data_IF_150363182657
#
_entry.id   IF_150363182657
#
_cell.length_a   1.000
_cell.length_b   1.000
_cell.length_c   1.000
_cell.angle_alpha   90.00
_cell.angle_beta   90.00
_cell.angle_gamma   90.00
#
_symmetry.space_group_name_H-M   'P 1'
#
loop_
_entity.id
_entity.type
_entity.pdbx_description
1 polymer ?
#
# COMPACT_ATOMS: atom_id res chain seq x y z
N UNK A 1 -44.34 32.77 0.67
CA UNK A 1 -43.38 32.93 1.51
C UNK A 1 -42.38 31.33 1.78
N UNK A 2 -41.48 31.36 0.53
CA UNK A 2 -40.73 29.83 0.55
C UNK A 2 -39.42 30.89 0.79
N UNK A 3 -39.00 29.78 1.84
CA UNK A 3 -37.17 30.29 2.33
C UNK A 3 -36.62 28.95 1.69
N UNK A 4 -35.65 29.06 0.84
CA UNK A 4 -34.72 28.25 0.00
C UNK A 4 -33.25 27.82 1.59
N UNK A 5 -33.85 26.65 1.67
CA UNK A 5 -32.37 26.08 2.24
C UNK A 5 -30.93 25.80 1.59
N UNK A 6 -30.29 26.64 1.87
CA UNK A 6 -28.87 26.63 1.21
C UNK A 6 -28.01 25.82 1.94
N UNK A 7 -27.95 24.42 0.74
CA UNK A 7 -26.85 23.87 0.88
C UNK A 7 -25.52 23.71 0.86
N UNK A 8 -24.84 23.72 1.91
CA UNK A 8 -23.65 23.89 2.47
C UNK A 8 -22.70 23.18 1.18
N UNK A 9 -21.82 23.92 0.22
CA UNK A 9 -20.84 22.67 -0.95
C UNK A 9 -19.98 22.77 -0.01
N UNK A 10 -19.67 21.53 0.50
CA UNK A 10 -17.92 21.64 1.29
C UNK A 10 -17.29 21.32 0.10
N UNK A 11 -16.71 21.90 0.76
CA UNK A 11 -14.54 22.51 -0.17
C UNK A 11 -13.88 20.99 -0.31
N UNK A 12 -13.69 20.61 -1.44
CA UNK A 12 -12.53 19.65 -1.29
C UNK A 12 -11.47 20.00 -1.39
N UNK A 13 -10.20 19.69 -0.35
CA UNK A 13 -9.12 20.33 -0.49
C UNK A 13 -8.16 19.66 -1.48
N UNK A 14 -7.99 19.73 -2.51
CA UNK A 14 -7.36 19.64 -3.91
C UNK A 14 -6.75 19.74 -4.63
N UNK A 15 -5.84 20.96 -4.51
CA UNK A 15 -4.61 21.20 -4.92
C UNK A 15 -3.89 20.30 -5.72
N UNK A 16 -4.25 19.85 -7.02
CA UNK A 16 -3.17 18.91 -7.74
C UNK A 16 -1.97 19.47 -7.66
N UNK A 17 -1.15 18.54 -6.78
CA UNK A 17 0.56 18.48 -7.09
C UNK A 17 0.91 17.78 -8.74
N UNK A 18 1.39 18.71 -9.41
CA UNK A 18 2.07 18.63 -10.22
C UNK A 18 2.82 16.61 -10.58
N UNK A 19 2.49 15.91 -11.42
CA UNK A 19 3.60 14.92 -11.37
C UNK A 19 5.16 14.54 -11.28
N UNK A 20 5.44 16.07 -11.16
CA UNK A 20 7.09 16.38 -11.30
C UNK A 20 7.18 17.36 -9.99
N UNK A 21 7.55 16.75 -8.73
CA UNK A 21 7.87 16.68 -7.86
C UNK A 21 9.35 15.66 -7.35
N UNK A 22 10.40 16.26 -7.95
CA UNK A 22 11.79 15.50 -7.27
C UNK A 22 11.76 16.19 -5.84
N UNK A 23 11.74 15.32 -4.94
CA UNK A 23 11.68 15.77 -3.58
C UNK A 23 11.54 14.37 -3.01
N UNK A 24 11.98 14.76 -1.33
CA UNK A 24 11.73 13.36 -0.60
C UNK A 24 10.07 12.70 -0.22
N UNK A 25 9.77 11.53 -0.59
CA UNK A 25 8.76 11.43 -0.84
C UNK A 25 8.93 10.57 0.57
N UNK A 26 7.32 10.39 1.70
CA UNK A 26 7.11 9.39 2.29
C UNK A 26 6.02 8.37 1.60
N UNK A 27 6.50 6.93 1.34
CA UNK A 27 5.54 6.25 0.62
C UNK A 27 5.12 5.02 1.56
N UNK A 28 4.11 4.47 0.61
CA UNK A 28 3.19 3.57 1.43
C UNK A 28 3.39 2.32 0.58
N UNK A 29 3.98 1.40 0.95
CA UNK A 29 4.32 -0.04 -0.23
C UNK A 29 3.31 -1.49 0.72
N UNK A 30 2.31 -1.61 -0.53
CA UNK A 30 1.62 -3.08 0.17
C UNK A 30 2.05 -4.39 -0.52
N UNK A 31 3.04 -5.31 0.59
CA UNK A 31 3.44 -6.84 0.52
C UNK A 31 2.66 -7.87 0.15
N UNK A 32 2.53 -8.22 -0.67
CA UNK A 32 1.87 -9.79 -0.71
C UNK A 32 2.49 -11.40 -1.76
N UNK A 33 2.24 -11.57 -0.61
CA UNK A 33 3.26 -13.23 -1.35
C UNK A 33 2.00 -14.27 -1.00
N UNK A 34 1.94 -15.28 -2.47
CA UNK A 34 0.72 -16.84 -2.20
C UNK A 34 1.91 -17.76 -2.63
N UNK A 35 3.00 -17.73 -3.20
CA UNK A 35 3.56 -18.83 -4.03
C UNK A 35 4.99 -18.66 -2.94
N UNK A 36 5.60 -20.13 -2.95
CA UNK A 36 6.99 -20.54 -2.80
C UNK A 36 7.30 -20.01 -1.04
N UNK A 37 8.35 -19.70 -0.84
CA UNK A 37 9.01 -19.38 0.21
C UNK A 37 8.10 -17.62 0.63
N UNK A 38 6.81 -17.66 0.99
CA UNK A 38 6.00 -15.96 0.96
C UNK A 38 6.80 -15.82 2.31
N UNK A 39 6.97 -15.68 3.57
CA UNK A 39 7.77 -15.13 4.56
C UNK A 39 9.00 -14.67 3.75
N UNK A 40 10.05 -15.46 3.17
CA UNK A 40 11.37 -15.08 2.82
C UNK A 40 10.95 -14.31 1.54
N UNK A 41 10.09 -14.16 0.92
CA UNK A 41 9.66 -12.89 -0.07
C UNK A 41 9.28 -12.02 0.48
N UNK A 42 8.78 -12.21 1.40
CA UNK A 42 8.74 -10.35 2.18
C UNK A 42 9.86 -10.14 2.67
N UNK A 43 10.43 -11.00 3.25
CA UNK A 43 11.49 -10.41 4.26
C UNK A 43 12.71 -10.11 3.10
N UNK A 44 12.97 -10.57 2.36
CA UNK A 44 14.09 -9.99 1.14
C UNK A 44 13.45 -8.82 0.47
N UNK A 45 12.22 -8.47 -0.20
CA UNK A 45 11.28 -7.26 0.06
C UNK A 45 11.54 -6.06 0.76
N UNK A 46 11.39 -6.26 2.31
CA UNK A 46 12.05 -5.15 2.86
C UNK A 46 13.60 -5.21 3.27
N UNK A 47 14.48 -6.24 3.21
CA UNK A 47 15.96 -6.47 3.00
C UNK A 47 16.10 -4.81 2.15
N UNK A 48 15.98 -5.23 1.04
CA UNK A 48 15.86 -4.30 0.09
C UNK A 48 15.69 -2.87 -0.04
N UNK A 49 14.26 -3.13 0.12
CA UNK A 49 13.72 -1.96 0.92
C UNK A 49 14.80 -0.68 1.73
N UNK A 50 15.06 -1.84 2.83
CA UNK A 50 16.25 -0.68 3.75
C UNK A 50 17.54 -0.14 3.03
N UNK A 51 17.75 -0.81 1.79
CA UNK A 51 18.96 -0.65 1.09
C UNK A 51 18.45 0.52 0.09
N UNK A 52 17.06 1.14 -0.03
CA UNK A 52 17.13 2.05 -1.05
C UNK A 52 16.39 3.78 -0.41
N UNK A 53 15.84 3.16 0.38
CA UNK A 53 15.23 4.36 1.55
C UNK A 53 15.78 4.50 2.95
N UNK A 54 15.01 5.54 3.29
CA UNK A 54 15.37 5.69 4.95
C UNK A 54 14.04 5.43 5.77
N UNK A 55 14.07 5.80 6.75
CA UNK A 55 13.27 5.67 7.87
C UNK A 55 11.91 4.26 7.84
N UNK A 56 12.43 3.26 7.64
CA UNK A 56 11.52 1.87 7.16
C UNK A 56 11.17 1.56 7.98
N UNK A 57 10.16 1.49 8.58
CA UNK A 57 8.70 1.00 9.25
C UNK A 57 8.24 0.11 8.73
N UNK A 58 7.86 -1.39 8.87
CA UNK A 58 7.22 -2.36 8.89
C UNK A 58 6.23 -2.92 9.36
N UNK A 59 5.12 -3.21 8.79
CA UNK A 59 4.35 -3.38 9.68
C UNK A 59 4.07 -4.83 10.63
N UNK A 60 3.63 -5.62 11.27
CA UNK A 60 3.03 -6.81 11.50
C UNK A 60 2.61 -7.77 9.96
N UNK A 61 2.98 -9.20 9.78
CA UNK A 61 2.38 -9.94 8.82
C UNK A 61 0.87 -10.15 8.86
N UNK A 62 -0.09 -10.34 8.57
CA UNK A 62 -0.76 -10.65 8.08
C UNK A 62 -1.36 -11.68 6.90
N UNK A 63 -2.01 -13.03 7.37
CA UNK A 63 -2.38 -13.77 6.22
C UNK A 63 -3.63 -13.75 6.08
N UNK A 64 -4.33 -13.56 4.81
CA UNK A 64 -5.45 -13.59 4.49
C UNK A 64 -5.82 -14.72 3.26
N UNK A 65 -7.04 -15.26 3.19
CA UNK A 65 -7.45 -15.79 1.96
C UNK A 65 -7.53 -14.85 0.81
N UNK A 66 -7.07 -15.88 -0.60
CA UNK A 66 -7.07 -15.12 -2.28
C UNK A 66 -8.54 -14.48 -2.28
N UNK A 67 -8.26 -13.18 -2.95
CA UNK A 67 -9.63 -12.11 -3.40
C UNK A 67 -9.76 -12.46 -4.98
N UNK A 68 -10.42 -13.25 -5.16
CA UNK A 68 -10.87 -13.55 -6.41
C UNK A 68 -9.23 -14.58 -6.90
N UNK A 69 -9.28 -14.82 -8.59
CA UNK A 69 -8.70 -15.64 -9.35
C UNK A 69 -8.95 -16.84 -9.25
N UNK A 70 -7.97 -17.89 -9.50
CA UNK A 70 -8.20 -19.32 -9.76
C UNK A 70 -8.39 -19.94 -8.43
N UNK A 71 -9.49 -20.96 -8.51
CA UNK A 71 -9.45 -21.80 -7.30
C UNK A 71 -8.49 -22.55 -7.16
N UNK A 72 -8.08 -22.93 -5.60
CA UNK A 72 -6.95 -23.79 -5.40
C UNK A 72 -5.62 -22.85 -4.45
N UNK A 73 -5.85 -21.69 -4.81
CA UNK A 73 -5.13 -20.78 -4.97
C UNK A 73 -4.61 -20.87 -3.35
N UNK A 74 -3.23 -20.67 -2.22
CA UNK A 74 -2.40 -20.82 -1.05
C UNK A 74 -2.90 -19.01 -0.36
N UNK A 75 -3.37 -19.19 0.99
CA UNK A 75 -2.94 -18.18 1.42
C UNK A 75 -1.93 -17.08 1.26
N UNK A 76 -2.79 -15.59 1.60
CA UNK A 76 -1.66 -14.97 1.27
C UNK A 76 -0.82 -14.29 2.63
N UNK A 77 0.48 -14.13 2.50
CA UNK A 77 1.03 -13.13 3.43
C UNK A 77 1.21 -11.81 2.92
N UNK A 78 0.87 -10.60 4.30
CA UNK A 78 0.75 -9.23 3.36
C UNK A 78 1.16 -8.40 4.57
N UNK A 79 1.97 -7.53 4.15
CA UNK A 79 2.46 -6.47 5.06
C UNK A 79 2.21 -5.05 4.61
N UNK A 80 2.23 -4.12 5.23
CA UNK A 80 2.86 -2.75 4.44
C UNK A 80 4.17 -2.36 4.94
N UNK A 81 4.77 -1.49 4.57
CA UNK A 81 6.05 -1.00 4.19
C UNK A 81 6.11 0.80 4.21
N UNK A 82 6.33 1.59 5.25
CA UNK A 82 5.99 2.89 5.01
C UNK A 82 7.76 2.55 4.98
N UNK A 83 8.29 4.05 4.30
CA UNK A 83 9.68 4.42 3.96
C UNK A 83 9.70 5.97 3.14
N UNK A 84 10.71 6.74 3.53
CA UNK A 84 11.49 7.64 2.79
C UNK A 84 12.03 7.40 1.37
N UNK A 85 11.73 7.70 0.26
CA UNK A 85 12.33 7.45 -1.07
C UNK A 85 12.50 9.40 -1.23
N UNK A 86 13.73 9.26 -2.46
CA UNK A 86 14.00 10.70 -3.24
C UNK A 86 13.59 9.97 -4.59
N UNK A 87 12.90 11.58 -5.27
CA UNK A 87 12.54 11.07 -6.82
C UNK A 87 11.10 11.21 -6.93
N UNK A 88 10.24 10.68 -7.90
CA UNK A 88 8.71 10.80 -8.46
C UNK A 88 8.51 9.54 -8.23
N UNK A 89 7.27 9.92 -8.44
CA UNK A 89 6.01 8.66 -8.26
C UNK A 89 6.14 8.01 -8.94
N UNK A 90 6.60 8.06 -10.46
CA UNK A 90 6.98 6.97 -11.23
C UNK A 90 8.11 6.32 -10.95
N UNK A 91 9.16 6.31 -10.06
CA UNK A 91 10.61 5.88 -9.62
C UNK A 91 9.76 5.11 -8.38
N UNK A 92 9.31 5.25 -8.21
CA UNK A 92 8.59 5.14 -6.47
C UNK A 92 7.52 3.40 -7.50
N UNK A 93 6.85 3.95 -8.42
CA UNK A 93 6.56 2.34 -9.42
C UNK A 93 7.72 1.72 -10.01
N UNK A 94 8.55 2.34 -10.33
CA UNK A 94 9.89 1.42 -10.93
C UNK A 94 10.32 0.84 -9.21
N UNK A 95 10.86 1.61 -8.53
CA UNK A 95 11.12 0.38 -7.29
C UNK A 95 10.03 -0.74 -6.62
N UNK A 96 9.26 -0.60 -6.98
CA UNK A 96 8.32 -1.65 -6.78
C UNK A 96 8.25 -3.02 -7.60
N UNK A 97 8.20 -2.72 -9.41
CA UNK A 97 8.80 -3.53 -10.33
C UNK A 97 9.63 -4.61 -10.13
N UNK A 98 10.71 -3.46 -9.71
CA UNK A 98 12.03 -4.20 -9.73
C UNK A 98 12.02 -5.39 -8.31
N UNK A 99 11.48 -5.02 -7.36
CA UNK A 99 11.22 -5.89 -6.42
C UNK A 99 10.57 -7.58 -6.96
N UNK A 100 9.43 -6.76 -7.54
CA UNK A 100 8.82 -8.07 -7.90
C UNK A 100 9.56 -8.83 -9.36
N UNK A 101 10.26 -7.91 -10.17
CA UNK A 101 11.25 -8.85 -11.49
C UNK A 101 12.05 -9.69 -10.05
N UNK A 102 13.15 -9.19 -9.08
CA UNK A 102 14.08 -10.04 -8.24
C UNK A 102 13.14 -11.18 -7.47
N UNK A 103 11.85 -11.34 -7.21
CA UNK A 103 11.45 -12.26 -6.41
C UNK A 103 10.93 -13.20 -7.58
N UNK A 104 11.54 -13.06 -8.66
CA UNK A 104 11.08 -14.37 -10.64
C UNK A 104 9.39 -13.80 -10.57
N UNK A 105 8.77 -12.58 -10.14
CA UNK A 105 7.34 -12.57 -10.94
C UNK A 105 7.13 -12.82 -12.25
N UNK A 106 5.94 -13.84 -12.68
CA UNK A 106 6.07 -14.37 -14.06
C UNK A 106 4.28 -13.94 -14.33
N UNK A 107 3.69 -13.21 -14.65
CA UNK A 107 2.47 -12.51 -14.97
C UNK A 107 1.72 -13.38 -16.15
N UNK A 108 2.02 -14.96 -16.09
CA UNK A 108 0.95 -16.12 -16.92
C UNK A 108 -0.11 -16.02 -17.29
N UNK A 109 -1.04 -15.69 -15.81
CA UNK A 109 -2.16 -15.53 -15.18
C UNK A 109 -3.02 -14.20 -14.58
N UNK A 110 -3.78 -13.82 -15.13
CA UNK A 110 -4.16 -12.58 -14.16
C UNK A 110 -5.16 -13.23 -12.77
N UNK A 111 -4.22 -12.48 -11.85
CA UNK A 111 -4.82 -12.67 -10.49
C UNK A 111 -4.55 -14.13 -10.15
N UNK A 112 -3.08 -14.62 -10.62
CA UNK A 112 -2.98 -15.99 -10.34
C UNK A 112 -2.03 -15.64 -9.02
N UNK A 113 -1.27 -17.02 -8.87
CA UNK A 113 -0.40 -17.25 -7.69
C UNK A 113 0.89 -16.24 -7.79
N UNK A 114 1.03 -15.37 -6.82
CA UNK A 114 2.47 -14.75 -7.13
C UNK A 114 3.63 -14.84 -5.68
N UNK A 115 4.69 -14.56 -6.77
CA UNK A 115 5.84 -15.07 -5.52
C UNK A 115 6.34 -13.20 -4.36
N UNK A 116 5.79 -12.43 -5.16
CA UNK A 116 6.01 -11.24 -4.29
C UNK A 116 5.04 -10.17 -5.59
N UNK A 117 4.20 -9.69 -4.54
CA UNK A 117 3.36 -8.40 -4.83
C UNK A 117 3.50 -7.21 -4.61
N UNK A 118 3.98 -6.57 -4.76
CA UNK A 118 4.18 -4.72 -4.38
C UNK A 118 2.99 -3.87 -5.22
N UNK A 119 2.20 -3.67 -4.35
CA UNK A 119 1.38 -2.04 -4.65
C UNK A 119 1.95 -0.80 -4.11
N UNK A 120 1.97 0.23 -4.58
CA UNK A 120 1.59 1.58 -4.35
C UNK A 120 0.48 1.77 -3.68
N UNK A 121 0.36 2.35 -2.48
CA UNK A 121 -0.74 2.84 -1.48
C UNK A 121 -0.52 4.29 -1.56
N UNK A 122 -0.03 4.59 -1.00
CA UNK A 122 0.03 6.42 -0.68
C UNK A 122 1.07 6.63 -0.60
N UNK A 123 1.69 8.02 -1.38
CA UNK A 123 2.55 9.19 -1.44
C UNK A 123 2.38 10.29 -1.10
N UNK A 124 2.90 10.70 0.37
CA UNK A 124 3.12 11.81 0.19
C UNK A 124 4.81 12.84 -0.01
N UNK A 125 4.67 13.87 -0.16
CA UNK A 125 5.96 14.27 -0.50
C UNK A 125 5.57 15.61 0.36
N UNK A 126 7.07 16.01 0.96
CA UNK A 126 7.80 16.96 1.64
C UNK A 126 7.50 18.42 0.66
N UNK A 127 6.58 19.86 1.09
CA UNK A 127 6.34 21.25 1.23
C UNK A 127 7.90 21.78 0.91
N UNK A 128 7.96 22.45 -0.22
CA UNK A 128 8.79 23.40 -0.31
C UNK A 128 8.78 24.46 0.55
N UNK A 129 8.00 24.75 1.01
CA UNK A 129 7.11 26.06 2.26
C UNK A 129 7.18 25.91 3.26
N UNK A 130 7.58 24.68 3.86
CA UNK A 130 7.38 24.82 5.53
C UNK A 130 7.54 23.05 5.83
N UNK A 131 8.23 22.28 5.03
CA UNK A 131 9.04 20.98 5.24
C UNK A 131 7.44 19.76 5.46
N UNK A 132 6.24 20.40 5.57
CA UNK A 132 5.15 19.98 6.10
C UNK A 132 5.03 18.45 4.96
N UNK A 133 4.66 17.29 5.13
CA UNK A 133 4.04 16.43 4.44
C UNK A 133 2.80 16.86 3.67
N UNK A 134 2.27 16.62 2.52
CA UNK A 134 1.09 16.70 1.76
C UNK A 134 0.85 15.62 0.73
N UNK A 135 -0.39 14.58 0.94
CA UNK A 135 -0.76 13.81 0.57
C UNK A 135 -0.71 13.91 -1.45
N UNK A 136 -0.12 13.17 -2.21
CA UNK A 136 0.24 13.64 -3.89
C UNK A 136 -0.61 12.32 -4.41
N UNK A 137 -1.67 13.14 -5.64
CA UNK A 137 -2.53 12.31 -5.73
C UNK A 137 -1.88 12.02 -8.10
N UNK A 138 -1.81 11.12 -7.97
CA UNK A 138 -0.83 10.60 -9.54
C UNK A 138 -2.17 10.02 -10.14
N UNK A 139 -3.28 9.99 -11.34
CA UNK A 139 -4.10 9.41 -12.01
C UNK A 139 -3.52 8.80 -13.74
N UNK A 140 -2.26 8.44 -13.55
CA UNK A 140 -1.92 7.94 -15.13
C UNK A 140 -2.49 6.81 -15.89
N UNK A 141 -2.52 6.07 -16.84
CA UNK A 141 -2.43 4.97 -17.11
C UNK A 141 -1.37 3.85 -16.57
N UNK A 142 -0.11 4.12 -15.88
CA UNK A 142 0.53 3.46 -15.17
C UNK A 142 0.69 2.98 -13.80
N UNK A 143 0.15 4.44 -13.00
CA UNK A 143 0.17 4.85 -11.79
C UNK A 143 -1.33 5.69 -10.91
N UNK A 144 -1.85 5.28 -10.37
CA UNK A 144 -2.62 5.63 -9.79
C UNK A 144 -2.93 5.81 -7.92
N UNK A 145 -2.63 7.04 -7.40
CA UNK A 145 -2.36 7.27 -5.72
C UNK A 145 -3.16 7.76 -5.43
N UNK A 146 -4.05 7.87 -4.28
CA UNK A 146 -3.76 6.66 -3.71
C UNK A 146 -3.97 5.12 -4.43
N UNK A 147 -4.12 4.00 -3.86
CA UNK A 147 -4.36 3.18 -4.60
C UNK A 147 -5.85 3.01 -5.05
N UNK A 148 -6.16 2.53 -6.11
CA UNK A 148 -8.19 2.89 -5.96
C UNK A 148 -8.68 1.66 -5.42
N UNK A 149 -8.26 0.61 -4.92
CA UNK A 149 -9.09 -0.35 -4.03
C UNK A 149 -8.77 -0.30 -2.54
N UNK A 150 -7.45 0.18 -2.04
CA UNK A 150 -6.68 0.07 -0.95
C UNK A 150 -7.79 0.23 0.25
N UNK A 151 -8.84 0.89 0.51
CA UNK A 151 -9.90 0.99 1.26
C UNK A 151 -11.33 0.03 1.42
N UNK A 152 -11.20 -1.04 0.43
CA UNK A 152 -11.76 -2.15 -0.14
C UNK A 152 -11.49 -3.88 0.31
N UNK A 153 -9.55 -3.34 0.76
CA UNK A 153 -9.34 -4.26 0.75
C UNK A 153 -8.83 -4.59 2.53
N UNK A 154 -8.94 -5.93 3.25
CA UNK A 154 -8.87 -6.27 4.62
C UNK A 154 -7.57 -6.56 4.69
N UNK A 155 -6.51 -6.81 3.90
CA UNK A 155 -5.19 -7.24 3.75
C UNK A 155 -4.57 -6.01 3.45
N UNK A 156 -5.22 -4.91 3.48
CA UNK A 156 -4.38 -3.19 3.00
C UNK A 156 -4.67 -3.07 4.44
N UNK A 157 -6.02 -2.88 4.96
CA UNK A 157 -6.05 -2.27 6.08
C UNK A 157 -5.63 -2.20 7.29
N UNK A 158 -5.51 -3.89 7.26
CA UNK A 158 -4.85 -4.63 9.05
C UNK A 158 -3.80 -4.38 9.28
N UNK A 159 -2.79 -4.28 8.33
CA UNK A 159 -1.05 -3.73 8.32
C UNK A 159 -1.15 -2.15 8.25
N UNK A 160 -1.85 -1.45 7.49
CA UNK A 160 -1.71 -0.09 7.70
C UNK A 160 -2.41 0.74 9.12
N UNK A 161 -3.24 0.20 9.54
CA UNK A 161 -3.80 0.22 10.96
C UNK A 161 -2.78 0.33 11.66
N UNK A 162 -2.18 -0.72 11.42
CA UNK A 162 -1.11 -0.98 12.91
C UNK A 162 0.12 0.06 12.55
N UNK A 163 0.40 0.45 11.22
CA UNK A 163 1.49 1.52 10.59
C UNK A 163 1.19 2.77 10.85
N UNK A 164 0.04 3.60 10.09
CA UNK A 164 -0.71 4.20 10.11
C UNK A 164 -1.54 3.98 9.99
N UNK A 165 -2.31 4.22 11.55
CA UNK A 165 -3.53 4.33 12.15
C UNK A 165 -4.36 5.54 11.70
N UNK A 166 -3.85 6.96 11.14
CA UNK A 166 -4.38 8.33 10.60
C UNK A 166 -4.98 8.13 9.09
N UNK A 167 -4.42 6.99 8.51
CA UNK A 167 -4.96 7.08 7.39
C UNK A 167 -5.88 6.08 6.92
N UNK A 168 -6.36 5.38 7.93
CA UNK A 168 -7.20 4.33 8.06
C UNK A 168 -8.91 4.70 8.90
N UNK A 169 -10.10 4.64 8.27
CA UNK A 169 -11.34 5.09 8.79
C UNK A 169 -11.68 4.16 10.10
N UNK A 170 -11.92 4.45 11.18
CA UNK A 170 -12.55 3.72 12.27
C UNK A 170 -13.38 3.33 11.97
N UNK A 171 -13.72 1.59 12.72
CA UNK A 171 -15.01 0.79 11.94
C UNK A 171 -14.61 0.22 10.40
N UNK A 172 -13.50 0.05 9.77
CA UNK A 172 -13.52 -0.48 8.20
C UNK A 172 -14.16 -1.84 8.79
N UNK A 173 -13.43 -2.46 9.97
CA UNK A 173 -14.18 -4.15 9.80
C UNK A 173 -15.59 -4.69 10.09
N UNK A 174 -16.35 -3.83 10.41
CA UNK A 174 -17.57 -3.68 10.38
C UNK A 174 -18.27 -3.07 9.05
N UNK A 175 -17.73 -1.78 8.52
CA UNK A 175 -17.76 -1.91 7.01
C UNK A 175 -17.47 -2.84 6.25
N UNK A 176 -16.58 -3.37 6.08
CA UNK A 176 -16.81 -4.10 4.97
C UNK A 176 -16.90 -5.63 5.29
N UNK A 177 -17.31 -6.16 6.98
CA UNK A 177 -17.91 -7.26 6.54
C UNK A 177 -17.16 -8.21 6.84
N UNK A 178 -17.81 -9.61 6.66
CA UNK A 178 -17.52 -10.98 6.65
C UNK A 178 -17.31 -11.12 5.25
N UNK A 179 -18.13 -10.27 4.37
CA UNK A 179 -17.98 -10.76 2.40
C UNK A 179 -16.90 -10.12 2.01
N UNK A 180 -15.87 -9.24 2.57
CA UNK A 180 -14.97 -8.84 1.87
C UNK A 180 -13.56 -9.10 2.54
N UNK A 181 -13.80 -10.18 3.34
CA UNK A 181 -12.71 -11.17 4.02
C UNK A 181 -11.93 -10.56 4.97
N UNK A 182 -12.76 -9.70 5.65
CA UNK A 182 -11.90 -8.65 6.86
C UNK A 182 -12.14 -9.58 8.24
N UNK A 183 -13.00 -10.72 8.75
CA UNK A 183 -12.48 -11.46 9.49
C UNK A 183 -11.81 -12.41 9.40
N UNK A 184 -11.24 -12.93 7.68
CA UNK A 184 -9.98 -14.03 7.42
C UNK A 184 -9.01 -12.97 7.62
N UNK A 185 -8.68 -11.60 7.69
CA UNK A 185 -6.99 -11.65 8.14
C UNK A 185 -6.92 -11.39 9.41
N UNK A 186 -5.54 -12.15 9.57
CA UNK A 186 -5.07 -13.03 10.83
C UNK A 186 -4.08 -12.67 11.04
N UNK A 187 -3.38 -11.93 12.26
CA UNK A 187 -1.60 -11.97 12.47
C UNK A 187 -1.28 -12.61 12.79
N UNK A 188 0.04 -13.11 12.00
CA UNK A 188 1.03 -14.28 12.17
C UNK A 188 2.00 -14.55 12.26
N UNK A 189 2.70 -12.86 12.85
CA UNK A 189 3.84 -12.48 13.19
C UNK A 189 4.08 -11.11 12.70
N UNK A 190 5.87 -11.14 12.97
CA UNK A 190 6.44 -10.11 12.13
C UNK A 190 7.98 -10.34 11.62
N UNK A 191 8.27 -9.16 10.89
CA UNK A 191 9.51 -9.49 9.81
C UNK A 191 10.45 -9.20 10.70
N UNK A 192 12.16 -9.92 10.63
CA UNK A 192 12.75 -9.67 11.16
C UNK A 192 13.48 -7.86 11.07
N UNK A 193 13.54 -7.37 12.03
CA UNK A 193 14.77 -6.22 11.71
C UNK A 193 15.94 -6.82 10.95
N UNK A 194 16.21 -6.29 9.82
CA UNK A 194 17.39 -7.20 9.69
C UNK A 194 18.52 -6.57 10.61
N UNK A 195 19.87 -7.20 10.97
CA UNK A 195 20.54 -6.68 11.52
C UNK A 195 21.87 -5.98 10.47
N UNK A 196 22.42 -5.14 11.05
CA UNK A 196 23.57 -4.34 10.38
C UNK A 196 24.67 -5.65 10.32
#
# INVERSE_FOLDING_TARGET
MAEQGAAARGKRPGGRVPVRVPGRLRVHLGLGSNLGGRWGELQRAVTALRALGEDVVVSPVYESAPVGGPEGQGAYLNAVVRLQLSGTPLEVLDVARSLEEAAGRTREVRWGPRTLDVDVLFIEAERVDNGALAPVTVATAELVVPHPRWSERGFVLAPLEDLSPELVEPGWRQRLGAAAGSDAVRRVGELVAGGR
#
